data_IF_912457712678
#
_entry.id   IF_912457712678
#
_cell.length_a   1.000
_cell.length_b   1.000
_cell.length_c   1.000
_cell.angle_alpha   90.00
_cell.angle_beta   90.00
_cell.angle_gamma   90.00
#
_symmetry.space_group_name_H-M   'P 1'
#
loop_
_entity.id
_entity.type
_entity.pdbx_description
1 polymer ?
#
# COMPACT_ATOMS: atom_id res chain seq x y z
N UNK A 1 14.88 -73.95 -6.70
CA UNK A 1 15.61 -72.70 -5.68
C UNK A 1 15.00 -71.58 -6.32
N UNK A 2 14.01 -70.64 -5.64
CA UNK A 2 13.74 -69.58 -6.27
C UNK A 2 13.90 -68.51 -5.55
N UNK A 3 14.98 -67.56 -6.84
CA UNK A 3 15.48 -65.97 -5.56
C UNK A 3 14.73 -64.86 -6.11
N UNK A 4 13.74 -64.73 -5.45
CA UNK A 4 13.58 -62.72 -5.54
C UNK A 4 14.25 -62.15 -4.35
N UNK A 5 14.90 -61.51 -5.48
CA UNK A 5 14.60 -59.76 -4.37
C UNK A 5 14.78 -58.46 -5.69
N UNK A 6 13.87 -57.52 -4.46
CA UNK A 6 13.38 -56.44 -5.28
C UNK A 6 14.63 -55.14 -6.10
N UNK A 7 14.15 -54.69 -6.76
CA UNK A 7 14.24 -53.52 -7.60
C UNK A 7 13.83 -52.08 -7.15
N UNK A 8 14.97 -51.64 -6.20
CA UNK A 8 14.00 -50.17 -5.06
C UNK A 8 13.92 -49.76 -5.86
N UNK A 9 12.77 -48.70 -7.07
CA UNK A 9 13.02 -47.47 -7.71
C UNK A 9 12.60 -46.27 -6.74
N UNK A 10 13.68 -45.58 -6.87
CA UNK A 10 14.15 -44.34 -5.54
C UNK A 10 13.49 -43.21 -7.01
N UNK A 11 12.37 -42.48 -6.23
CA UNK A 11 11.43 -41.54 -6.77
C UNK A 11 11.75 -40.15 -6.58
N UNK A 12 13.16 -39.82 -7.15
CA UNK A 12 13.57 -38.53 -7.12
C UNK A 12 12.74 -37.21 -7.11
N UNK A 13 12.03 -36.66 -6.12
CA UNK A 13 11.18 -35.66 -5.69
C UNK A 13 12.44 -34.27 -5.86
N UNK A 14 12.14 -33.55 -7.20
CA UNK A 14 13.03 -32.61 -7.23
C UNK A 14 11.65 -30.97 -6.66
N UNK A 15 12.26 -30.83 -5.14
CA UNK A 15 11.41 -29.72 -4.84
C UNK A 15 11.58 -28.32 -5.27
N UNK A 16 11.40 -28.21 -5.99
CA UNK A 16 11.38 -26.35 -6.36
C UNK A 16 11.21 -25.78 -5.53
N UNK A 17 12.00 -25.16 -4.91
CA UNK A 17 12.12 -24.01 -4.09
C UNK A 17 11.89 -22.44 -4.89
N UNK A 18 10.43 -22.39 -4.79
CA UNK A 18 9.77 -21.19 -5.49
C UNK A 18 10.37 -19.66 -4.78
N UNK A 19 11.74 -18.99 -4.95
CA UNK A 19 12.39 -17.91 -4.51
C UNK A 19 11.08 -16.92 -4.69
N UNK A 20 10.14 -16.62 -3.79
CA UNK A 20 9.14 -15.61 -3.34
C UNK A 20 9.87 -14.34 -3.41
N UNK A 21 9.74 -13.61 -4.68
CA UNK A 21 10.96 -12.22 -4.79
C UNK A 21 9.83 -11.26 -3.87
N UNK A 22 10.28 -10.99 -2.82
CA UNK A 22 9.97 -9.89 -2.05
C UNK A 22 10.07 -8.50 -2.74
N UNK A 23 8.86 -8.09 -3.49
CA UNK A 23 8.97 -6.53 -4.25
C UNK A 23 8.63 -5.71 -2.74
N UNK A 24 9.44 -4.66 -3.46
CA UNK A 24 8.84 -3.16 -1.89
C UNK A 24 7.48 -2.91 -2.06
N UNK A 25 6.89 -2.80 -0.90
CA UNK A 25 6.05 -1.62 -1.41
C UNK A 25 6.15 -0.31 -1.45
N UNK A 26 5.46 0.30 -2.81
CA UNK A 26 5.68 1.22 -3.38
C UNK A 26 4.83 2.53 -2.84
N UNK A 27 5.76 3.34 -1.81
CA UNK A 27 4.61 4.70 -0.97
C UNK A 27 5.03 6.00 -2.13
N UNK A 28 4.12 6.50 -1.98
CA UNK A 28 4.11 8.01 -3.19
C UNK A 28 2.60 8.62 -1.83
N UNK A 29 3.42 9.86 -1.90
CA UNK A 29 2.75 10.89 -1.35
C UNK A 29 2.22 11.98 -2.05
N UNK A 30 1.01 12.54 -1.28
CA UNK A 30 0.39 13.60 -2.14
C UNK A 30 -0.16 14.09 -1.30
N UNK A 31 -0.58 15.93 -1.65
CA UNK A 31 -1.07 16.48 -0.71
C UNK A 31 -2.61 16.54 -0.57
N UNK A 32 -3.14 17.08 0.30
CA UNK A 32 -3.71 16.39 1.34
C UNK A 32 -5.48 16.83 0.70
N UNK A 33 -5.19 17.68 -0.46
CA UNK A 33 -6.38 18.11 -1.53
C UNK A 33 -6.62 17.05 -1.96
N UNK A 34 -5.23 16.50 -2.62
CA UNK A 34 -5.81 15.40 -3.67
C UNK A 34 -6.47 14.32 -3.63
N UNK A 35 -7.23 14.18 -1.83
CA UNK A 35 -8.50 13.29 -2.05
C UNK A 35 -9.59 13.29 -2.81
N UNK A 36 -9.96 15.11 -2.77
CA UNK A 36 -10.84 15.21 -3.56
C UNK A 36 -11.25 15.02 -4.93
N UNK A 37 -9.95 15.52 -5.48
CA UNK A 37 -9.78 15.17 -6.80
C UNK A 37 -9.39 13.90 -7.21
N UNK A 38 -9.07 13.29 -6.43
CA UNK A 38 -9.00 11.59 -6.93
C UNK A 38 -10.24 11.04 -7.15
N UNK A 39 -11.47 11.55 -6.67
CA UNK A 39 -13.06 11.10 -7.01
C UNK A 39 -13.57 11.51 -8.11
N UNK A 40 -13.06 12.68 -8.75
CA UNK A 40 -13.53 13.68 -9.81
C UNK A 40 -12.86 13.52 -11.10
N UNK A 41 -11.33 13.43 -10.84
CA UNK A 41 -10.59 13.77 -12.44
C UNK A 41 -10.21 12.17 -12.61
N UNK A 42 -9.84 11.95 -14.06
CA UNK A 42 -9.67 10.65 -14.59
C UNK A 42 -8.18 10.82 -14.27
N UNK A 43 -7.93 9.41 -14.22
CA UNK A 43 -6.55 9.34 -14.02
C UNK A 43 -5.14 10.12 -14.00
N UNK A 44 -5.08 10.43 -15.55
CA UNK A 44 -4.17 10.96 -16.16
C UNK A 44 -4.35 12.69 -16.23
N UNK A 45 -5.65 13.09 -15.87
CA UNK A 45 -5.57 14.33 -15.38
C UNK A 45 -5.04 14.64 -13.91
N UNK A 46 -5.48 13.50 -12.71
CA UNK A 46 -4.96 13.39 -11.75
C UNK A 46 -3.21 13.40 -11.00
N UNK A 47 -2.86 12.33 -12.46
CA UNK A 47 -1.34 12.59 -12.69
C UNK A 47 -0.74 13.54 -12.98
N UNK A 48 -1.10 14.38 -14.06
CA UNK A 48 -0.30 15.67 -14.35
C UNK A 48 -0.49 16.86 -13.77
N UNK A 49 -1.66 16.53 -12.51
CA UNK A 49 -1.82 17.89 -11.60
C UNK A 49 -0.99 17.18 -10.27
N UNK A 50 -0.92 16.23 -9.83
CA UNK A 50 -0.64 15.51 -8.47
C UNK A 50 0.61 14.38 -9.21
N UNK A 51 1.74 14.83 -9.48
CA UNK A 51 2.78 13.97 -9.77
C UNK A 51 2.86 12.84 -8.58
N UNK A 52 2.96 13.28 -7.41
CA UNK A 52 3.38 11.99 -6.27
C UNK A 52 5.16 12.39 -5.90
N UNK A 53 5.29 11.99 -4.66
CA UNK A 53 6.78 11.96 -4.18
C UNK A 53 6.28 10.72 -3.81
N UNK A 54 8.00 9.58 -4.60
CA UNK A 54 8.03 8.74 -4.31
C UNK A 54 9.01 8.74 -2.92
N UNK A 55 8.36 8.31 -1.98
CA UNK A 55 9.22 7.85 -0.79
C UNK A 55 9.40 6.87 -0.46
N UNK A 56 9.49 5.85 -1.29
CA UNK A 56 9.36 4.17 -1.13
C UNK A 56 11.33 4.03 -0.32
N UNK A 57 11.72 4.53 -0.38
CA UNK A 57 13.57 4.35 -0.23
C UNK A 57 13.59 5.39 1.24
N UNK A 58 12.81 6.23 1.44
CA UNK A 58 13.76 7.42 2.51
C UNK A 58 12.40 7.36 3.52
N UNK A 59 11.73 7.25 3.03
CA UNK A 59 10.01 7.91 4.17
C UNK A 59 9.71 8.93 4.12
N UNK A 60 8.77 9.24 4.98
CA UNK A 60 7.65 10.72 5.17
C UNK A 60 8.88 11.49 5.83
N UNK A 61 9.46 13.16 4.96
CA UNK A 61 10.04 14.04 5.72
C UNK A 61 9.53 14.85 6.44
N UNK A 62 7.85 14.67 6.55
CA UNK A 62 7.15 15.57 7.30
C UNK A 62 6.20 15.14 8.08
N UNK A 63 6.34 15.92 9.53
CA UNK A 63 5.13 15.61 10.31
C UNK A 63 3.76 15.95 10.57
N UNK A 64 2.80 15.00 10.89
CA UNK A 64 1.70 15.66 10.82
C UNK A 64 0.78 14.34 11.26
N UNK A 65 -0.85 14.51 10.38
CA UNK A 65 -1.67 13.71 10.34
C UNK A 65 -1.64 13.05 8.91
N UNK A 66 -1.66 11.72 8.06
CA UNK A 66 -1.91 11.59 6.90
C UNK A 66 -3.06 10.59 7.03
N UNK A 67 -3.62 10.67 5.69
CA UNK A 67 -4.82 9.91 5.53
C UNK A 67 -3.79 8.97 4.69
N UNK A 68 -3.74 7.25 4.81
CA UNK A 68 -2.91 6.36 4.37
C UNK A 68 -4.06 5.30 3.48
N UNK A 69 -4.04 5.75 2.22
CA UNK A 69 -4.60 4.05 1.40
C UNK A 69 -3.50 3.03 0.83
N UNK A 70 -3.93 2.10 1.53
CA UNK A 70 -3.23 0.87 0.68
C UNK A 70 -3.58 -0.39 0.03
N UNK A 71 -3.26 -1.16 -0.62
CA UNK A 71 -3.91 -1.66 -1.31
C UNK A 71 -2.60 -3.11 -2.48
N UNK A 72 -2.54 -4.36 -1.59
CA UNK A 72 -1.26 -5.05 -2.54
C UNK A 72 0.20 -4.20 -1.60
N UNK A 73 0.85 -4.05 -2.43
CA UNK A 73 2.70 -3.44 -2.72
C UNK A 73 2.12 -1.62 -3.20
N UNK A 74 1.10 -1.18 -2.91
CA UNK A 74 1.00 0.12 -3.00
C UNK A 74 0.38 0.50 -1.88
N UNK A 75 1.18 2.08 -1.38
CA UNK A 75 0.75 2.97 -0.29
C UNK A 75 0.56 4.39 -1.08
N UNK A 76 -0.83 5.24 -0.55
CA UNK A 76 -0.78 6.33 -0.91
C UNK A 76 -1.16 7.18 0.37
N UNK A 77 0.00 8.01 0.65
CA UNK A 77 -0.13 8.86 1.90
C UNK A 77 -0.77 10.04 1.59
N UNK A 78 -1.73 10.95 1.80
CA UNK A 78 -2.33 12.08 1.60
C UNK A 78 -2.16 12.76 2.54
N UNK A 79 -1.40 14.30 2.88
CA UNK A 79 -1.18 15.42 3.64
C UNK A 79 0.59 15.92 3.91
N UNK A 80 1.16 16.35 4.70
CA UNK A 80 0.42 16.25 5.88
C UNK A 80 -0.45 17.11 6.28
N UNK A 81 -1.35 16.95 7.38
CA UNK A 81 -1.78 17.91 7.87
C UNK A 81 -1.79 18.08 9.57
N UNK A 82 -2.01 19.32 10.03
CA UNK A 82 -1.77 19.38 11.59
C UNK A 82 -2.97 19.38 12.27
N UNK A 83 -4.93 19.58 11.02
CA UNK A 83 -5.82 19.12 11.71
C UNK A 83 -6.15 17.84 11.61
N UNK A 84 -6.55 17.08 12.43
CA UNK A 84 -7.14 15.61 12.67
C UNK A 84 -8.25 15.73 12.70
N UNK A 85 -9.34 16.66 12.61
CA UNK A 85 -10.93 16.73 12.28
C UNK A 85 -10.96 16.89 10.88
N UNK A 86 -10.32 17.94 10.13
CA UNK A 86 -10.55 17.99 8.73
C UNK A 86 -9.79 16.68 8.10
N UNK A 87 -8.83 16.29 8.72
CA UNK A 87 -8.25 14.80 8.65
C UNK A 87 -9.00 13.82 8.31
N UNK A 88 -10.18 13.93 9.47
CA UNK A 88 -10.74 12.45 9.46
C UNK A 88 -12.24 13.21 7.91
N UNK A 89 -12.54 13.89 8.13
CA UNK A 89 -13.29 14.73 7.19
C UNK A 89 -13.04 14.09 5.63
N UNK A 90 -11.71 14.56 5.24
CA UNK A 90 -11.39 14.18 4.00
C UNK A 90 -10.90 12.04 4.15
N UNK A 91 -10.63 11.79 5.25
CA UNK A 91 -10.52 10.00 5.37
C UNK A 91 -11.98 9.91 4.99
N UNK A 92 -13.16 9.80 4.88
CA UNK A 92 -14.47 9.79 4.56
C UNK A 92 -14.63 9.78 3.38
N UNK A 93 -14.36 11.02 2.97
CA UNK A 93 -14.66 11.25 1.56
C UNK A 93 -13.85 10.16 0.59
N UNK A 94 -12.88 10.06 1.10
CA UNK A 94 -11.75 8.54 0.55
C UNK A 94 -12.41 7.17 1.06
N UNK A 95 -13.12 7.16 1.93
CA UNK A 95 -13.53 6.02 1.89
C UNK A 95 -14.74 5.39 0.77
N UNK A 96 -15.66 6.80 1.01
CA UNK A 96 -16.84 6.46 -0.14
C UNK A 96 -16.50 6.01 -1.66
N UNK A 97 -14.93 7.11 -2.36
CA UNK A 97 -14.74 6.87 -3.54
C UNK A 97 -14.00 5.61 -3.62
N UNK A 98 -13.44 5.17 -2.43
CA UNK A 98 -13.19 4.08 -2.61
C UNK A 98 -13.93 2.85 -2.53
N UNK A 99 -15.18 3.08 -1.83
CA UNK A 99 -16.48 2.20 -1.78
C UNK A 99 -16.88 1.92 -3.49
N UNK A 100 -16.74 3.04 -3.79
CA UNK A 100 -17.52 3.36 -5.46
C UNK A 100 -16.52 2.62 -6.45
N UNK A 101 -15.41 3.14 -6.14
CA UNK A 101 -14.26 2.06 -6.70
C UNK A 101 -14.46 0.32 -6.39
N UNK A 102 -14.49 -0.25 -5.64
CA UNK A 102 -14.70 -0.94 -5.16
C UNK A 102 -15.90 -2.13 -5.95
N UNK A 103 -16.95 -1.07 -6.51
CA UNK A 103 -18.08 -1.71 -6.95
C UNK A 103 -17.88 -2.14 -8.91
N UNK A 104 -17.01 -0.81 -9.29
CA UNK A 104 -16.18 -1.15 -10.24
C UNK A 104 -15.03 -2.54 -10.87
N UNK A 105 -14.37 -2.37 -9.66
CA UNK A 105 -13.14 -3.23 -9.63
C UNK A 105 -13.15 -4.27 -8.61
N UNK A 106 -13.88 -5.21 -7.99
CA UNK A 106 -13.83 -5.67 -6.92
C UNK A 106 -12.67 -6.51 -6.29
N UNK A 107 -11.50 -6.33 -7.26
CA UNK A 107 -10.20 -6.58 -6.94
C UNK A 107 -9.70 -6.04 -5.34
N UNK A 108 -10.26 -4.04 -5.74
CA UNK A 108 -10.25 -3.55 -4.84
C UNK A 108 -10.35 -3.59 -3.33
N UNK A 109 -11.09 -4.98 -3.36
CA UNK A 109 -12.03 -5.14 -1.85
C UNK A 109 -11.20 -4.76 -0.57
N UNK A 110 -9.76 -5.31 -0.88
CA UNK A 110 -8.89 -5.69 0.57
C UNK A 110 -8.01 -4.40 1.01
N UNK A 111 -8.43 -3.52 0.01
CA UNK A 111 -7.91 -2.09 0.25
C UNK A 111 -8.28 -1.70 1.45
N UNK A 112 -7.70 -0.73 1.77
CA UNK A 112 -7.81 0.40 3.41
C UNK A 112 -7.63 1.53 3.33
N UNK A 113 -8.61 2.52 4.36
CA UNK A 113 -8.16 3.65 4.15
C UNK A 113 -7.92 3.72 6.00
N UNK A 114 -6.69 4.85 6.29
CA UNK A 114 -6.60 4.74 7.86
C UNK A 114 -6.03 5.89 8.07
N UNK A 115 -6.22 6.89 8.96
CA UNK A 115 -5.29 7.75 9.77
C UNK A 115 -4.00 7.51 10.38
N UNK A 116 -2.95 7.95 10.01
CA UNK A 116 -1.88 7.80 10.88
C UNK A 116 -1.53 9.15 10.89
N UNK A 117 -0.65 9.31 12.55
CA UNK A 117 0.69 10.60 12.42
C UNK A 117 2.09 10.17 12.47
N UNK A 118 2.81 10.79 11.59
CA UNK A 118 3.83 11.12 11.76
C UNK A 118 4.72 11.88 12.56
N UNK A 119 5.29 11.38 13.21
CA UNK A 119 6.44 12.28 14.35
C UNK A 119 7.59 11.55 14.63
N UNK A 120 8.77 12.42 14.56
CA UNK A 120 10.10 11.96 13.87
C UNK A 120 10.23 12.05 16.13
N UNK A 121 10.93 10.52 15.99
CA UNK A 121 11.76 10.79 16.92
C UNK A 121 12.81 11.14 17.58
N UNK A 122 12.73 12.13 18.28
CA UNK A 122 14.28 12.74 18.59
C UNK A 122 14.84 11.80 19.79
N UNK A 123 16.37 11.83 19.51
CA UNK A 123 16.77 11.15 20.25
C UNK A 123 16.66 11.07 21.84
N UNK A 124 16.71 9.57 22.20
CA UNK A 124 16.16 9.48 23.61
C UNK A 124 17.25 9.93 24.12
N UNK A 125 16.35 11.13 25.17
CA UNK A 125 17.22 11.25 26.43
C UNK A 125 18.15 10.72 26.95
N UNK A 126 19.19 10.20 27.32
CA UNK A 126 19.80 9.61 27.92
C UNK A 126 19.75 9.50 29.53
#
# INVERSE_FOLDING_TARGET
MLRNLLSVLTLGTIVSAAWAQVTPTKVIVYPLEAVIDSGTMTKSQFKKRYPGIDVTDFGLTDEGWYIRYSHHKLVYMFGPSDDLEYTRELKAVLEDIRLSAVLKEPKLSTSKVEIVKFEFSGPADP
#
